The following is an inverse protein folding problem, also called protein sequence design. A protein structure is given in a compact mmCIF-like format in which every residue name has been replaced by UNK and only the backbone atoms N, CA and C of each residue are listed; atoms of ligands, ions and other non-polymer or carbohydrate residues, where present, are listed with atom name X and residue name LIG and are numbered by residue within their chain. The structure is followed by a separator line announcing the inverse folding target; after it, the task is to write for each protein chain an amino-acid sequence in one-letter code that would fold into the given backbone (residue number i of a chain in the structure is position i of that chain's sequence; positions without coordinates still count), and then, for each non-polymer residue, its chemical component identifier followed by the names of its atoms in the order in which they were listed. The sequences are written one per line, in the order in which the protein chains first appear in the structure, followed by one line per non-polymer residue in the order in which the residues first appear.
data_IF_603200432604
#
_entry.id   IF_603200432604
#
_cell.length_a   1.000
_cell.length_b   1.000
_cell.length_c   1.000
_cell.angle_alpha   90.00
_cell.angle_beta   90.00
_cell.angle_gamma   90.00
#
_symmetry.space_group_name_H-M   'P 1'
#
loop_
_entity.id
_entity.type
_entity.pdbx_description
1 polymer ?
#
# COMPACT_ATOMS: atom_id res chain seq x y z
N UNK A 1 -31.55 -10.05 -2.81
CA UNK A 1 -30.15 -8.93 -2.18
C UNK A 1 -29.00 -9.58 -2.65
N UNK A 2 -28.28 -8.30 -3.68
CA UNK A 2 -27.00 -8.90 -3.73
C UNK A 2 -26.28 -8.57 -2.25
N UNK A 3 -25.42 -9.87 -1.98
CA UNK A 3 -24.65 -9.75 -0.91
C UNK A 3 -23.31 -8.79 -1.44
N UNK A 4 -23.40 -7.80 -0.17
CA UNK A 4 -21.95 -6.56 -0.47
C UNK A 4 -20.86 -7.52 -0.51
N UNK A 5 -20.37 -7.36 -1.33
CA UNK A 5 -19.06 -8.35 -1.26
C UNK A 5 -17.54 -7.70 -0.84
N UNK A 6 -17.02 -7.93 0.92
CA UNK A 6 -16.42 -7.45 1.75
C UNK A 6 -15.26 -7.55 1.08
N UNK A 7 -14.29 -6.94 0.77
CA UNK A 7 -12.51 -6.91 0.91
C UNK A 7 -12.03 -5.64 1.41
N UNK A 8 -10.95 -5.99 2.00
CA UNK A 8 -10.15 -4.65 2.38
C UNK A 8 -8.63 -4.90 2.09
N UNK A 9 -7.73 -4.05 2.48
CA UNK A 9 -6.27 -4.29 2.40
C UNK A 9 -5.54 -3.83 3.59
N UNK A 10 -4.48 -4.03 4.34
CA UNK A 10 -3.81 -3.75 5.15
C UNK A 10 -2.55 -3.42 5.41
N UNK A 11 -1.94 -2.79 5.81
CA UNK A 11 -2.21 -1.88 6.79
C UNK A 11 -2.27 -0.51 5.95
N UNK A 12 -3.03 0.62 6.22
CA UNK A 12 -3.57 1.48 5.78
C UNK A 12 -2.81 2.75 5.54
N UNK A 13 -1.54 2.64 6.47
CA UNK A 13 -0.29 3.35 6.44
C UNK A 13 0.51 2.59 6.61
N UNK A 14 1.73 3.13 5.65
CA UNK A 14 3.44 2.64 5.83
C UNK A 14 3.82 3.39 6.39
N UNK A 15 4.49 3.91 7.34
CA UNK A 15 5.01 5.41 7.63
C UNK A 15 6.85 4.59 8.49
N UNK A 16 8.08 5.24 7.54
CA UNK A 16 8.63 4.63 8.07
C UNK A 16 10.07 6.35 7.67
N UNK A 17 11.21 5.83 8.61
CA UNK A 17 12.36 6.98 8.49
C UNK A 17 13.28 6.15 7.11
N UNK A 18 14.03 7.30 6.43
CA UNK A 18 15.04 6.99 5.54
C UNK A 18 15.69 6.13 5.95
N UNK A 19 15.90 4.97 5.25
CA UNK A 19 17.36 4.21 5.81
C UNK A 19 18.26 3.81 4.82
N UNK A 20 19.61 3.18 5.13
CA UNK A 20 20.43 3.35 4.15
C UNK A 20 20.19 1.46 3.47
N UNK A 21 19.30 0.85 3.89
CA UNK A 21 19.02 -0.31 3.55
C UNK A 21 17.43 -1.02 2.94
N UNK A 22 17.41 -1.47 2.45
CA UNK A 22 15.82 -1.64 1.49
C UNK A 22 14.94 -1.75 2.97
N UNK A 23 13.60 -1.45 2.68
CA UNK A 23 12.51 -1.47 3.41
C UNK A 23 11.46 -2.56 2.86
N UNK A 24 11.09 -3.12 3.13
CA UNK A 24 10.01 -4.02 2.02
C UNK A 24 8.50 -4.50 4.02
N UNK A 25 7.35 -3.74 3.15
CA UNK A 25 6.28 -4.32 4.19
C UNK A 25 5.21 -5.17 3.27
N UNK A 26 4.97 -6.20 3.37
CA UNK A 26 3.55 -7.15 2.82
C UNK A 26 2.68 -6.20 3.07
N UNK A 27 1.75 -6.21 2.28
CA UNK A 27 0.27 -5.83 2.11
C UNK A 27 -1.06 -7.09 2.32
N UNK A 28 -1.71 -7.28 3.25
CA UNK A 28 -2.42 -8.35 3.22
C UNK A 28 -3.99 -8.11 2.90
N UNK A 29 -4.44 -9.49 2.08
CA UNK A 29 -5.69 -8.81 1.59
C UNK A 29 -6.84 -9.57 2.98
N UNK A 30 -7.85 -9.14 3.00
CA UNK A 30 -9.27 -9.12 3.94
C UNK A 30 -10.76 -9.82 3.07
N UNK A 31 -11.02 -10.27 3.27
CA UNK A 31 -12.64 -11.08 2.86
C UNK A 31 -12.37 -11.48 1.54
N UNK A 32 -12.71 -10.97 0.55
CA UNK A 32 -13.07 -12.04 -0.91
C UNK A 32 -13.62 -11.32 -1.81
N UNK A 33 -12.40 -10.71 -2.42
CA UNK A 33 -11.90 -9.73 -3.87
C UNK A 33 -12.84 -10.90 -5.04
N UNK A 34 -13.48 -9.47 -5.68
CA UNK A 34 -14.41 -10.23 -7.04
C UNK A 34 -13.37 -10.80 -8.08
N UNK A 35 -12.10 -10.54 -8.43
CA UNK A 35 -10.96 -10.63 -9.02
C UNK A 35 -9.71 -11.01 -8.71
N UNK A 36 -8.55 -11.03 -9.57
CA UNK A 36 -7.35 -10.36 -9.16
C UNK A 36 -7.35 -9.22 -8.32
N UNK A 37 -6.67 -9.06 -7.54
CA UNK A 37 -5.93 -8.00 -6.85
C UNK A 37 -4.97 -7.45 -7.71
N UNK A 38 -5.25 -6.12 -8.17
CA UNK A 38 -4.21 -5.09 -9.22
C UNK A 38 -3.23 -3.97 -8.06
N UNK A 39 -2.44 -3.72 -7.56
CA UNK A 39 -1.58 -2.48 -7.29
C UNK A 39 -1.22 -1.63 -7.75
N UNK A 40 -1.50 -0.49 -8.05
CA UNK A 40 -0.81 0.57 -8.42
C UNK A 40 0.24 1.64 -8.02
N UNK A 41 1.47 2.04 -7.78
CA UNK A 41 2.20 3.48 -6.98
C UNK A 41 1.80 4.68 -7.67
N UNK A 42 1.25 5.42 -7.18
CA UNK A 42 1.36 6.66 -7.51
C UNK A 42 2.80 7.71 -7.68
N UNK A 43 3.60 7.76 -6.92
CA UNK A 43 5.21 8.07 -6.67
C UNK A 43 5.89 6.54 -6.69
N UNK A 44 6.86 6.14 -7.68
CA UNK A 44 7.50 5.15 -7.59
C UNK A 44 8.53 5.21 -7.24
N UNK A 45 9.32 6.76 -6.80
CA UNK A 45 10.33 7.65 -6.45
C UNK A 45 10.33 7.49 -4.71
N UNK A 46 9.18 7.02 -4.43
CA UNK A 46 9.04 7.13 -2.85
C UNK A 46 8.36 5.47 -2.62
N UNK A 47 7.31 4.75 -3.22
CA UNK A 47 7.48 3.35 -3.07
C UNK A 47 7.11 2.90 -4.17
N UNK A 48 7.36 1.15 -4.59
CA UNK A 48 7.35 0.36 -5.87
C UNK A 48 6.28 -0.65 -5.37
N UNK A 49 5.65 -1.52 -5.56
CA UNK A 49 4.38 -2.51 -5.02
C UNK A 49 4.55 -3.61 -5.94
N UNK A 50 4.99 -4.84 -5.63
CA UNK A 50 5.00 -6.26 -6.44
C UNK A 50 3.11 -6.42 -6.98
N UNK A 51 3.10 -7.25 -7.72
CA UNK A 51 2.28 -7.81 -8.13
C UNK A 51 1.43 -8.73 -7.09
N UNK A 52 2.04 -9.61 -5.72
CA UNK A 52 2.28 -9.85 -5.23
C UNK A 52 1.64 -9.12 -3.25
N UNK A 53 1.75 -7.77 -3.88
CA UNK A 53 1.17 -6.71 -2.76
C UNK A 53 2.46 -6.75 -2.22
N UNK A 54 3.92 -6.71 -2.24
CA UNK A 54 4.72 -6.31 -1.34
C UNK A 54 5.52 -5.07 -1.57
N UNK A 55 5.14 -4.24 -0.72
CA UNK A 55 5.70 -2.95 -0.77
C UNK A 55 6.75 -2.38 -0.67
N UNK A 56 8.01 -1.96 -1.56
CA UNK A 56 9.25 -1.74 -1.49
C UNK A 56 9.54 0.05 -1.38
N UNK A 57 9.92 0.26 -0.82
CA UNK A 57 10.26 1.86 0.12
C UNK A 57 11.20 2.32 -0.79
N UNK A 58 11.53 3.37 -1.81
CA UNK A 58 12.45 4.21 -1.94
C UNK A 58 13.28 4.55 -1.51
N UNK A 59 14.43 5.41 -1.98
CA UNK A 59 15.01 6.64 -1.36
C UNK A 59 14.87 8.09 -1.17
N UNK A 60 13.53 8.03 -1.77
CA UNK A 60 12.75 9.87 -1.75
C UNK A 60 12.45 9.87 -0.50
N UNK A 61 12.17 11.00 -0.55
CA UNK A 61 11.51 11.50 1.21
C UNK A 61 10.04 11.93 0.44
N UNK A 62 9.07 11.88 1.15
CA UNK A 62 7.47 12.16 1.15
C UNK A 62 6.40 11.61 1.57
N UNK A 63 5.34 11.30 -0.07
CA UNK A 63 3.72 10.50 0.29
C UNK A 63 4.08 9.81 -0.96
N UNK A 64 3.36 8.83 -1.06
CA UNK A 64 2.79 7.79 -2.58
C UNK A 64 1.79 7.30 -1.96
N UNK A 65 0.94 7.08 -2.67
CA UNK A 65 -0.26 6.10 -2.84
C UNK A 65 -0.34 5.28 -3.71
N UNK A 66 -0.28 4.10 -2.45
CA UNK A 66 -0.84 2.39 -3.47
C UNK A 66 -2.45 2.54 -3.45
N UNK A 67 -2.74 2.69 -5.27
CA UNK A 67 -4.10 2.12 -5.29
C UNK A 67 -4.31 0.46 -5.69
N UNK A 68 -5.39 -0.07 -4.96
CA UNK A 68 -5.23 -1.57 -4.74
C UNK A 68 -7.16 -1.80 -5.63
N UNK A 69 -6.75 -2.66 -6.18
CA UNK A 69 -9.01 -2.51 -6.95
C UNK A 69 -8.69 -4.05 -7.35
N UNK A 70 -10.21 -4.64 -7.21
CA UNK A 70 -10.20 -5.94 -7.69
C UNK A 70 -10.99 -6.06 -9.09
N UNK A 71 -11.17 -5.03 -9.54
CA UNK A 71 -11.76 -5.29 -11.07
C UNK A 71 -11.43 -4.04 -12.34
N UNK A 72 -11.34 -4.22 -13.25
CA UNK A 72 -11.31 -2.85 -14.25
C UNK A 72 -11.67 -2.14 -14.28
N UNK A 73 -13.28 -2.15 -13.91
CA UNK A 73 -14.38 -1.23 -13.80
C UNK A 73 -13.58 -0.11 -12.28
N UNK A 74 -12.56 -0.43 -11.58
CA UNK A 74 -12.35 0.25 -10.37
C UNK A 74 -13.56 0.80 -9.74
N UNK A 75 -14.42 -0.11 -9.47
CA UNK A 75 -16.22 0.26 -8.24
C UNK A 75 -15.85 -0.43 -6.65
N UNK A 76 -14.35 -1.00 -6.59
CA UNK A 76 -14.10 -1.34 -5.27
C UNK A 76 -12.85 -1.06 -5.14
N UNK A 77 -12.04 0.33 -5.14
CA UNK A 77 -10.64 0.79 -4.69
C UNK A 77 -10.57 1.19 -2.91
N UNK A 78 -9.19 0.75 -3.04
CA UNK A 78 -8.57 0.65 -1.68
C UNK A 78 -7.33 1.30 -1.99
N UNK A 79 -7.05 2.24 -0.76
CA UNK A 79 -6.11 2.95 -0.62
C UNK A 79 -4.71 2.66 0.38
N UNK A 80 -3.51 2.60 0.48
CA UNK A 80 -2.81 2.30 1.38
C UNK A 80 -1.55 3.64 1.40
N UNK A 81 -1.34 4.36 1.94
CA UNK A 81 -0.70 5.86 2.15
C UNK A 81 1.05 5.22 2.67
N UNK A 82 2.07 5.62 1.93
CA UNK A 82 3.26 5.10 1.94
C UNK A 82 4.05 6.62 2.50
N UNK A 83 4.68 6.89 3.49
CA UNK A 83 5.26 8.35 3.62
C UNK A 83 6.57 7.56 4.40
N UNK A 84 8.07 8.02 3.46
CA UNK A 84 9.13 8.31 3.90
C UNK A 84 9.70 9.41 4.34
N UNK A 85 9.70 9.52 5.99
CA UNK A 85 10.24 10.87 6.06
C UNK A 85 11.77 10.65 6.74
N UNK A 86 12.56 11.90 7.21
CA UNK A 86 13.57 11.60 7.75
C UNK A 86 14.18 10.63 9.14
N UNK A 87 15.42 10.09 8.73
CA UNK A 87 15.71 9.28 10.05
C UNK A 87 15.23 9.86 11.31
N UNK A 88 14.75 9.46 12.27
CA UNK A 88 14.42 10.02 13.70
C UNK A 88 13.12 10.48 14.06
N UNK A 89 12.55 10.90 12.71
CA UNK A 89 10.78 11.52 12.74
C UNK A 89 9.63 10.42 12.21
N UNK A 90 9.67 9.20 12.58
CA UNK A 90 9.01 8.63 12.27
C UNK A 90 8.47 6.77 13.54
N UNK A 91 7.86 8.48 14.28
CA UNK A 91 7.29 7.21 15.35
C UNK A 91 6.26 6.43 14.20
N UNK A 92 6.85 4.84 14.88
CA UNK A 92 6.24 3.57 14.27
C UNK A 92 4.65 3.53 14.94
N UNK A 93 3.84 3.94 13.87
CA UNK A 93 2.05 3.66 14.57
C UNK A 93 2.01 2.79 13.43
N UNK A 94 1.74 1.54 13.70
CA UNK A 94 1.47 0.52 13.56
C UNK A 94 -0.15 -0.07 13.70
N UNK A 95 -1.26 1.29 12.68
CA UNK A 95 -2.75 1.12 13.06
C UNK A 95 -3.26 0.14 13.16
#
# INVERSE_FOLDING_TARGET
MSETQYWDVFPKSIKVSKVAYPVSVSLTLRGTPRGTVIFESANTGVATVSAEGVVSLGTTLGGSEITVYDSDDRDSVRFVRVEVVEYGKSDIQVS
#
